data_IF_670806283735
#
_entry.id   IF_670806283735
#
_cell.length_a   1.000
_cell.length_b   1.000
_cell.length_c   1.000
_cell.angle_alpha   90.00
_cell.angle_beta   90.00
_cell.angle_gamma   90.00
#
_symmetry.space_group_name_H-M   'P 1'
#
loop_
_entity.id
_entity.type
_entity.pdbx_description
1 polymer ?
#
# COMPACT_ATOMS: atom_id res chain seq x y z
N UNK A 1 -13.57 17.72 6.30
CA UNK A 1 -13.53 16.36 5.88
C UNK A 1 -12.39 16.28 4.81
N UNK A 2 -11.76 14.91 4.60
CA UNK A 2 -10.56 14.94 4.00
C UNK A 2 -10.98 13.94 2.85
N UNK A 3 -12.22 13.90 2.26
CA UNK A 3 -12.64 13.19 1.15
C UNK A 3 -11.52 12.74 -0.14
N UNK A 4 -11.37 14.43 -0.43
CA UNK A 4 -10.54 14.47 -1.47
C UNK A 4 -9.15 14.80 -1.58
N UNK A 5 -8.52 14.38 -2.37
CA UNK A 5 -7.08 15.04 -2.43
C UNK A 5 -6.88 16.19 -2.99
N UNK A 6 -6.59 17.45 -2.85
CA UNK A 6 -6.70 18.99 -3.29
C UNK A 6 -5.89 18.61 -4.99
N UNK A 7 -4.89 17.89 -4.88
CA UNK A 7 -3.71 18.10 -5.92
C UNK A 7 -4.45 16.65 -7.00
N UNK A 8 -5.34 16.13 -6.69
CA UNK A 8 -5.83 15.45 -7.86
C UNK A 8 -6.35 16.32 -9.06
N UNK A 9 -6.14 16.36 -10.29
CA UNK A 9 -6.66 16.87 -11.10
C UNK A 9 -8.21 16.85 -11.80
N UNK A 10 -8.52 15.25 -11.36
CA UNK A 10 -10.07 14.87 -10.79
C UNK A 10 -10.48 14.75 -9.49
N UNK A 11 -11.70 15.35 -8.90
CA UNK A 11 -11.90 14.48 -7.21
C UNK A 11 -12.23 13.38 -7.24
N UNK A 12 -11.17 13.04 -6.27
CA UNK A 12 -11.38 11.26 -5.82
C UNK A 12 -10.67 10.16 -6.69
N UNK A 13 -10.18 10.48 -8.04
CA UNK A 13 -9.18 9.75 -8.90
C UNK A 13 -8.32 10.60 -9.32
N UNK A 14 -7.24 9.59 -10.01
CA UNK A 14 -6.14 9.62 -11.11
C UNK A 14 -5.75 8.40 -11.23
N UNK A 15 -5.02 8.19 -12.48
CA UNK A 15 -4.29 7.07 -12.92
C UNK A 15 -2.98 6.73 -12.14
N UNK A 16 -2.69 5.45 -12.20
CA UNK A 16 -1.87 4.91 -11.82
C UNK A 16 -0.89 5.18 -12.64
N UNK A 17 0.40 5.27 -12.63
CA UNK A 17 1.42 5.46 -13.41
C UNK A 17 2.85 4.86 -13.03
N UNK A 18 4.03 4.70 -13.22
CA UNK A 18 5.40 4.06 -13.46
C UNK A 18 5.90 4.97 -12.27
N UNK A 19 5.55 6.42 -12.18
CA UNK A 19 6.03 7.27 -11.23
C UNK A 19 5.76 6.99 -9.82
N UNK A 20 4.31 6.63 -9.70
CA UNK A 20 3.82 6.23 -8.46
C UNK A 20 5.10 4.86 -7.64
N UNK A 21 5.19 4.06 -8.83
CA UNK A 21 6.09 3.13 -8.25
C UNK A 21 7.66 2.96 -8.40
N UNK A 22 7.97 4.12 -8.61
CA UNK A 22 9.31 4.78 -8.90
C UNK A 22 9.35 5.96 -7.19
N UNK A 23 8.05 6.05 -6.91
CA UNK A 23 8.46 7.49 -5.98
C UNK A 23 8.03 6.57 -4.34
N UNK A 24 7.68 5.46 -4.67
CA UNK A 24 7.29 4.99 -3.54
C UNK A 24 8.84 3.69 -3.54
N UNK A 25 9.41 3.53 -4.37
CA UNK A 25 11.07 3.28 -4.29
C UNK A 25 11.48 4.27 -3.27
N UNK A 26 11.59 5.36 -3.94
CA UNK A 26 12.14 6.75 -3.13
C UNK A 26 11.91 6.44 -1.73
N UNK A 27 10.45 6.51 -1.59
CA UNK A 27 9.84 6.49 -0.48
C UNK A 27 10.40 5.59 0.68
N UNK A 28 10.74 4.21 0.68
CA UNK A 28 11.35 3.39 1.11
C UNK A 28 12.94 3.63 1.75
N UNK A 29 13.56 4.35 0.78
CA UNK A 29 14.89 4.83 1.01
C UNK A 29 15.29 6.39 2.02
N UNK A 30 14.04 6.70 2.08
CA UNK A 30 13.74 8.37 3.17
C UNK A 30 13.35 7.69 4.68
N UNK A 31 14.43 8.15 4.85
CA UNK A 31 14.92 8.07 6.69
C UNK A 31 14.08 7.93 7.50
N UNK A 32 13.24 9.08 7.50
CA UNK A 32 11.86 9.29 8.21
C UNK A 32 11.11 8.89 8.21
N UNK A 33 10.36 7.96 7.08
CA UNK A 33 9.77 6.69 7.31
C UNK A 33 10.12 5.65 8.04
N UNK A 34 11.34 5.67 7.90
CA UNK A 34 11.38 4.13 9.40
C UNK A 34 11.17 2.54 8.64
N UNK A 35 11.43 2.84 7.02
CA UNK A 35 11.10 1.53 6.29
C UNK A 35 11.57 0.41 6.83
N UNK A 36 11.05 -0.73 7.29
CA UNK A 36 11.62 -1.97 7.79
C UNK A 36 12.24 -2.61 7.12
N UNK A 37 11.96 -2.47 5.66
CA UNK A 37 13.34 -3.01 4.34
C UNK A 37 14.30 -2.27 3.91
N UNK A 38 14.64 -0.94 4.82
CA UNK A 38 15.65 0.08 4.13
C UNK A 38 16.95 -0.88 3.93
N UNK A 39 17.49 -1.12 4.96
CA UNK A 39 18.51 -2.02 4.91
C UNK A 39 18.53 -3.06 3.80
N UNK A 40 17.87 -3.98 3.74
CA UNK A 40 17.53 -4.94 2.87
C UNK A 40 17.95 -4.58 1.42
N UNK A 41 16.91 -3.42 1.29
CA UNK A 41 16.57 -2.77 -0.39
C UNK A 41 18.12 -2.15 -0.78
N UNK A 42 19.04 -1.52 0.68
CA UNK A 42 20.08 -0.41 0.39
C UNK A 42 21.47 -1.52 -0.03
N UNK A 43 21.22 -3.01 -0.04
CA UNK A 43 22.10 -3.75 -0.37
C UNK A 43 21.98 -4.33 -1.95
N UNK A 44 20.50 -4.37 -2.06
CA UNK A 44 20.52 -4.60 -3.62
C UNK A 44 20.08 -3.62 -4.76
N UNK A 45 19.67 -2.22 -4.09
CA UNK A 45 18.95 -0.97 -5.56
C UNK A 45 20.28 -0.44 -5.47
N UNK A 46 20.90 -0.06 -6.64
CA UNK A 46 22.15 0.99 -6.85
C UNK A 46 21.42 2.10 -6.56
N UNK A 47 22.36 2.61 -6.12
CA UNK A 47 22.34 4.09 -5.50
C UNK A 47 21.60 4.43 -4.23
N UNK A 48 20.49 3.21 -3.77
CA UNK A 48 19.76 3.28 -2.80
C UNK A 48 20.55 4.14 -1.24
N UNK A 49 21.56 3.59 -0.43
CA UNK A 49 22.15 4.29 0.48
C UNK A 49 22.57 5.59 0.43
N UNK A 50 23.25 5.79 -0.77
CA UNK A 50 23.54 7.47 -1.34
C UNK A 50 22.26 8.58 -1.17
N UNK A 51 21.32 8.13 -2.22
CA UNK A 51 20.00 8.72 -2.03
C UNK A 51 19.52 8.62 -0.72
N UNK A 52 19.25 7.91 0.21
CA UNK A 52 19.01 8.03 1.47
C UNK A 52 19.89 9.62 2.62
N UNK A 53 20.68 8.99 2.11
CA UNK A 53 22.12 10.16 2.82
C UNK A 53 21.46 11.17 2.26
N UNK A 54 21.50 11.37 1.28
CA UNK A 54 20.98 12.87 0.19
C UNK A 54 19.87 13.41 0.58
N UNK A 55 18.57 12.61 0.89
CA UNK A 55 17.63 13.16 1.63
C UNK A 55 17.80 13.43 3.19
N UNK A 56 18.62 13.07 3.96
CA UNK A 56 18.79 12.71 5.13
C UNK A 56 19.49 14.26 5.10
N UNK A 57 20.56 14.80 4.48
CA UNK A 57 21.49 16.12 4.38
C UNK A 57 19.93 17.37 4.25
N UNK A 58 19.47 17.06 2.99
CA UNK A 58 18.49 17.98 2.53
C UNK A 58 16.87 18.20 3.30
N UNK A 59 16.86 17.27 4.18
CA UNK A 59 15.70 17.21 4.69
C UNK A 59 15.77 18.65 6.15
N UNK A 60 16.84 18.62 7.00
CA UNK A 60 16.95 19.61 7.91
C UNK A 60 16.99 20.89 7.00
N UNK A 61 17.47 21.08 5.95
CA UNK A 61 18.03 22.34 5.30
C UNK A 61 16.43 22.91 5.04
N UNK A 62 15.29 22.16 4.47
CA UNK A 62 14.07 22.08 4.28
C UNK A 62 13.46 22.66 5.23
N UNK A 63 13.53 22.02 6.72
CA UNK A 63 12.93 22.18 7.79
C UNK A 63 13.41 24.17 8.00
N UNK A 64 14.70 24.25 7.65
CA UNK A 64 14.59 25.46 7.82
C UNK A 64 14.58 26.86 7.27
N UNK A 65 14.06 26.58 5.69
CA UNK A 65 13.24 27.35 5.03
C UNK A 65 11.91 27.34 4.92
N UNK A 66 11.34 26.63 5.18
CA UNK A 66 9.61 26.51 5.77
C UNK A 66 9.68 26.84 6.99
N UNK A 67 10.37 27.02 7.92
CA UNK A 67 10.18 27.21 9.37
C UNK A 67 9.05 26.07 10.01
N UNK A 68 8.74 24.73 9.13
CA UNK A 68 7.91 23.94 9.64
C UNK A 68 8.65 22.97 10.44
N UNK A 69 7.73 22.11 11.37
CA UNK A 69 8.17 21.25 12.30
C UNK A 69 8.32 20.04 11.14
N UNK A 70 7.48 19.59 10.63
CA UNK A 70 7.42 18.72 9.36
C UNK A 70 7.18 19.17 8.17
N UNK A 71 8.33 19.81 7.36
CA UNK A 71 7.44 20.23 5.86
C UNK A 71 7.74 18.97 5.02
N UNK A 72 6.81 18.76 4.21
CA UNK A 72 7.30 18.35 2.90
C UNK A 72 8.41 18.07 2.08
N UNK A 73 8.93 17.21 1.93
CA UNK A 73 10.22 16.95 0.89
C UNK A 73 10.00 16.40 -0.12
N UNK A 74 10.10 16.87 -1.61
CA UNK A 74 9.30 16.02 -2.77
C UNK A 74 10.24 15.18 -3.19
N UNK A 75 10.35 14.08 -3.00
CA UNK A 75 11.02 13.13 -3.52
C UNK A 75 11.56 13.01 -4.72
N UNK A 76 10.39 13.61 -5.55
CA UNK A 76 11.04 13.84 -6.89
C UNK A 76 11.76 14.54 -8.09
N UNK A 77 12.57 15.55 -6.71
CA UNK A 77 13.54 16.54 -7.34
C UNK A 77 14.74 16.11 -7.05
N UNK A 78 14.66 14.59 -6.48
CA UNK A 78 16.12 14.16 -5.47
C UNK A 78 16.13 12.74 -6.49
N UNK A 79 16.92 12.59 -8.02
CA UNK A 79 17.70 11.48 -8.46
C UNK A 79 17.67 10.07 -7.84
N UNK A 80 17.20 9.31 -7.76
CA UNK A 80 17.86 7.31 -7.64
C UNK A 80 18.34 6.79 -9.16
N UNK A 81 19.53 6.69 -8.78
CA UNK A 81 20.31 5.86 -9.53
C UNK A 81 19.70 4.68 -10.08
N UNK A 82 19.01 4.24 -8.96
CA UNK A 82 18.64 2.78 -9.32
C UNK A 82 17.09 2.27 -9.42
N UNK A 83 16.38 3.89 -9.37
CA UNK A 83 14.55 3.60 -9.55
C UNK A 83 14.89 5.08 -10.75
N UNK A 84 14.19 4.41 -12.16
CA UNK A 84 13.68 5.62 -13.36
C UNK A 84 12.73 5.03 -13.54
N UNK A 85 11.48 6.00 -14.21
CA UNK A 85 10.65 6.29 -15.22
C UNK A 85 11.18 6.00 -16.60
N UNK A 86 10.61 5.19 -17.15
CA UNK A 86 11.01 5.00 -18.61
C UNK A 86 9.93 5.47 -19.54
N UNK A 87 8.91 5.43 -19.30
CA UNK A 87 7.44 5.90 -19.88
C UNK A 87 6.47 5.71 -18.69
N UNK A 88 5.17 6.27 -19.24
CA UNK A 88 3.74 6.66 -18.48
C UNK A 88 3.81 5.06 -17.91
N UNK A 89 4.26 3.94 -18.41
CA UNK A 89 3.88 2.68 -17.37
C UNK A 89 4.80 1.66 -17.68
N UNK A 90 6.07 2.18 -17.63
CA UNK A 90 7.16 1.11 -17.64
C UNK A 90 8.42 1.93 -16.55
N UNK A 91 8.57 1.05 -15.59
CA UNK A 91 9.82 1.80 -15.34
C UNK A 91 10.81 0.79 -14.97
N UNK A 92 12.05 1.45 -14.37
CA UNK A 92 13.23 0.38 -14.05
C UNK A 92 13.46 0.23 -12.71
N UNK A 93 14.27 -0.95 -12.17
CA UNK A 93 14.92 -0.95 -10.79
C UNK A 93 15.93 -1.71 -11.47
N UNK A 94 17.40 -1.08 -10.84
CA UNK A 94 18.55 -1.27 -11.45
C UNK A 94 19.02 -1.64 -10.09
N UNK A 95 19.77 -3.45 -10.05
CA UNK A 95 20.34 -4.05 -8.70
C UNK A 95 21.87 -3.93 -9.34
N UNK A 96 22.34 -4.25 -8.51
CA UNK A 96 24.09 -4.44 -8.01
C UNK A 96 24.22 -5.41 -7.94
N UNK A 97 23.95 -6.34 -8.14
CA UNK A 97 24.29 -8.14 -8.92
C UNK A 97 23.08 -9.13 -9.17
N UNK A 98 23.27 -10.01 -9.21
CA UNK A 98 21.97 -10.94 -9.69
C UNK A 98 21.47 -11.43 -8.60
N UNK A 99 20.00 -11.10 -8.29
CA UNK A 99 19.16 -11.33 -7.02
C UNK A 99 17.55 -11.68 -7.80
N UNK A 100 17.40 -12.69 -8.06
CA UNK A 100 16.09 -13.58 -9.13
C UNK A 100 14.78 -13.51 -8.08
N UNK A 101 14.94 -13.64 -6.83
CA UNK A 101 13.97 -13.04 -5.70
C UNK A 101 13.23 -11.70 -5.76
N UNK A 102 14.32 -10.94 -6.35
CA UNK A 102 13.72 -9.59 -6.47
C UNK A 102 12.11 -9.06 -6.55
N UNK A 103 11.31 -10.05 -7.60
CA UNK A 103 10.57 -10.24 -8.51
C UNK A 103 9.32 -10.03 -7.47
N UNK A 104 9.65 -11.27 -5.94
CA UNK A 104 8.83 -11.28 -5.02
C UNK A 104 8.64 -10.22 -4.24
N UNK A 105 9.78 -9.47 -3.82
CA UNK A 105 9.59 -7.79 -3.21
C UNK A 105 8.59 -7.42 -4.18
N UNK A 106 8.04 -7.04 -5.18
CA UNK A 106 7.81 -6.20 -5.86
C UNK A 106 6.03 -7.06 -5.77
N UNK A 107 5.80 -7.78 -5.53
CA UNK A 107 4.47 -8.31 -4.90
C UNK A 107 3.87 -8.01 -3.12
N UNK A 108 5.16 -7.30 -2.62
CA UNK A 108 5.21 -6.84 -1.48
C UNK A 108 4.10 -5.91 -1.33
N UNK A 109 3.31 -5.60 0.23
CA UNK A 109 2.95 -4.12 0.41
C UNK A 109 3.95 -3.08 0.26
N UNK A 110 4.77 -2.98 0.63
CA UNK A 110 6.06 -2.50 0.80
C UNK A 110 6.35 -1.51 -0.30
N UNK A 111 5.98 -2.46 -1.83
CA UNK A 111 6.09 -1.50 -3.11
C UNK A 111 4.72 -1.39 -3.67
N UNK A 112 3.69 -1.33 -3.12
CA UNK A 112 2.88 -0.68 -3.35
C UNK A 112 2.43 0.64 -3.94
N UNK A 113 2.36 0.93 -5.34
CA UNK A 113 2.40 2.31 -6.13
C UNK A 113 1.71 3.45 -4.99
N UNK A 114 2.87 4.81 -5.04
CA UNK A 114 2.26 5.55 -3.69
C UNK A 114 2.26 6.89 -4.71
N UNK A 115 1.01 7.91 -4.86
CA UNK A 115 1.05 8.87 -5.90
C UNK A 115 1.57 9.87 -4.39
N UNK A 116 2.58 10.41 -4.93
CA UNK A 116 3.15 11.61 -4.10
C UNK A 116 2.13 12.97 -3.76
N UNK A 117 1.34 13.05 -4.36
CA UNK A 117 0.17 13.69 -3.75
C UNK A 117 -0.52 13.39 -2.49
N UNK A 118 -0.12 12.48 -2.19
CA UNK A 118 -0.97 12.06 -0.77
C UNK A 118 0.26 12.11 -0.08
N UNK A 119 1.64 11.82 0.19
CA UNK A 119 2.67 12.47 0.73
C UNK A 119 2.64 14.07 1.41
N UNK A 120 1.89 14.72 0.23
CA UNK A 120 2.19 16.15 0.18
C UNK A 120 1.07 16.48 1.19
N UNK A 121 -0.35 15.79 0.59
CA UNK A 121 -1.51 15.94 1.49
C UNK A 121 -1.43 15.93 3.12
N UNK A 122 -0.99 14.68 3.25
CA UNK A 122 -0.50 14.48 4.86
C UNK A 122 0.72 14.98 5.49
N UNK A 123 1.49 15.75 4.73
CA UNK A 123 2.55 16.72 5.75
C UNK A 123 2.08 17.69 5.96
N UNK A 124 1.05 18.39 5.02
CA UNK A 124 0.26 19.82 5.74
C UNK A 124 0.67 20.13 7.41
N UNK A 125 1.00 21.56 7.97
CA UNK A 125 0.32 21.77 9.11
C UNK A 125 -0.59 21.28 9.68
N UNK A 126 -0.43 20.30 10.88
CA UNK A 126 -1.29 20.03 11.73
C UNK A 126 -2.11 19.15 11.15
N UNK A 127 -2.01 17.94 10.18
CA UNK A 127 -2.16 17.08 10.34
C UNK A 127 -2.08 15.88 11.06
N UNK A 128 -0.18 15.74 11.39
CA UNK A 128 -0.03 14.70 12.08
C UNK A 128 -0.38 15.05 13.59
N UNK A 129 -0.59 16.12 14.09
CA UNK A 129 -1.24 16.34 15.85
C UNK A 129 -2.80 16.16 15.72
N UNK A 130 -3.87 15.67 14.51
CA UNK A 130 -4.75 15.58 14.58
C UNK A 130 -4.63 14.05 13.78
N UNK A 131 -3.72 13.19 14.13
CA UNK A 131 -3.89 11.99 13.96
C UNK A 131 -4.17 11.80 11.90
N UNK A 132 -4.46 12.56 10.99
CA UNK A 132 -5.12 12.53 10.03
C UNK A 132 -3.41 12.23 9.55
N UNK A 133 -3.55 10.98 8.84
CA UNK A 133 -2.37 10.44 8.22
C UNK A 133 -2.59 9.23 7.68
N UNK A 134 -1.63 8.90 6.24
CA UNK A 134 -2.17 7.87 5.60
C UNK A 134 -2.91 6.41 6.09
N UNK A 135 -1.81 6.22 7.24
CA UNK A 135 -2.01 5.48 8.42
C UNK A 135 -3.60 4.94 8.67
N UNK A 136 -4.19 6.46 9.17
CA UNK A 136 -5.72 6.43 8.73
C UNK A 136 -6.44 6.77 8.02
N UNK A 137 -6.12 6.85 6.53
CA UNK A 137 -6.66 7.14 5.79
C UNK A 137 -6.07 6.82 4.20
N UNK A 138 -5.78 5.55 4.07
CA UNK A 138 -5.15 5.10 2.59
C UNK A 138 -5.36 5.32 1.77
N UNK A 139 -5.02 5.25 0.80
CA UNK A 139 -5.12 5.87 -0.54
C UNK A 139 -4.75 4.38 -1.19
N UNK A 140 -5.45 4.02 -2.27
CA UNK A 140 -4.96 2.50 -2.81
C UNK A 140 -5.84 2.39 -3.82
N UNK A 141 -5.62 2.02 -5.20
CA UNK A 141 -5.95 1.14 -6.74
C UNK A 141 -6.94 0.36 -6.51
N UNK A 142 -7.02 -0.58 -5.04
CA UNK A 142 -8.01 -2.11 -5.07
C UNK A 142 -9.62 -1.94 -5.37
N UNK A 143 -9.88 -2.81 -5.00
CA UNK A 143 -11.23 -3.23 -4.97
C UNK A 143 -12.06 -2.52 -3.57
N UNK A 144 -11.41 -2.42 -2.83
CA UNK A 144 -11.69 -1.83 -1.48
C UNK A 144 -10.89 -0.61 -0.71
N UNK A 145 -11.97 -0.04 -0.04
CA UNK A 145 -11.13 0.83 0.41
C UNK A 145 -11.79 0.88 1.93
N UNK A 146 -10.58 1.88 3.15
CA UNK A 146 -10.83 1.41 4.38
C UNK A 146 -11.99 2.59 4.67
N UNK A 147 -13.43 2.30 5.45
CA UNK A 147 -14.19 3.28 5.64
C UNK A 147 -14.11 3.06 7.58
N UNK A 148 -13.63 1.78 7.91
CA UNK A 148 -13.24 2.38 9.48
C UNK A 148 -12.42 1.52 9.72
N UNK A 149 -11.74 2.41 10.42
CA UNK A 149 -10.23 2.11 11.36
C UNK A 149 -10.34 2.37 12.72
N UNK A 150 -10.49 1.11 13.64
CA UNK A 150 -10.34 1.10 15.32
C UNK A 150 -9.82 -0.23 15.56
N UNK A 151 -8.51 0.37 15.78
CA UNK A 151 -7.44 -0.47 16.04
C UNK A 151 -7.82 -1.06 17.45
N UNK A 152 -8.74 -0.67 17.89
CA UNK A 152 -8.77 -1.78 19.29
C UNK A 152 -10.36 -2.50 19.03
N UNK A 153 -10.96 -2.35 18.19
CA UNK A 153 -12.69 -2.78 17.66
C UNK A 153 -12.11 -4.12 16.26
N UNK A 154 -12.48 -3.10 15.16
CA UNK A 154 -12.32 -3.64 13.92
C UNK A 154 -11.71 -3.01 12.90
N UNK A 155 -11.71 -3.19 12.02
CA UNK A 155 -11.59 -2.42 10.46
C UNK A 155 -12.62 -2.75 9.48
N UNK A 156 -13.01 -1.79 8.93
CA UNK A 156 -14.32 -1.89 7.53
C UNK A 156 -13.70 -1.29 6.34
N UNK A 157 -13.95 -2.11 5.42
CA UNK A 157 -13.44 -2.38 3.99
C UNK A 157 -14.67 -2.43 3.29
N UNK A 158 -14.85 -1.50 2.19
CA UNK A 158 -16.43 -1.00 1.33
C UNK A 158 -15.55 -1.08 0.30
N UNK A 159 -16.71 -1.50 -0.73
CA UNK A 159 -16.15 -1.52 -2.02
C UNK A 159 -15.65 0.32 -2.41
N UNK A 160 -14.74 -0.29 -3.51
CA UNK A 160 -14.17 1.19 -3.80
C UNK A 160 -14.74 1.90 -5.13
N UNK A 161 -15.37 2.73 -5.07
CA UNK A 161 -16.22 3.25 -6.57
C UNK A 161 -15.72 3.64 -7.44
N UNK A 162 -14.35 3.79 -7.50
CA UNK A 162 -13.61 3.74 -8.24
C UNK A 162 -12.51 2.95 -8.83
N UNK A 163 -12.57 1.80 -8.08
CA UNK A 163 -11.96 0.73 -8.59
C UNK A 163 -11.97 0.20 -10.34
N UNK A 164 -10.88 -0.18 -11.32
CA UNK A 164 -11.02 -0.03 -12.32
C UNK A 164 -11.97 -1.35 -13.28
N UNK A 165 -12.54 -2.06 -12.19
CA UNK A 165 -12.84 -3.66 -12.47
C UNK A 165 -12.50 -4.77 -12.90
N UNK A 166 -12.30 -5.64 -12.47
CA UNK A 166 -11.78 -6.70 -12.88
C UNK A 166 -12.87 -8.15 -13.12
N UNK A 167 -12.69 -8.81 -13.97
CA UNK A 167 -13.41 -10.25 -13.98
C UNK A 167 -13.09 -11.66 -13.14
N UNK A 168 -13.77 -11.69 -13.21
CA UNK A 168 -13.64 -13.51 -12.50
C UNK A 168 -12.77 -14.23 -13.60
N UNK A 169 -11.89 -15.32 -13.41
CA UNK A 169 -10.93 -15.88 -14.45
C UNK A 169 -12.19 -17.35 -15.19
N UNK A 170 -12.15 -16.63 -16.45
CA UNK A 170 -12.76 -17.83 -17.25
C UNK A 170 -11.79 -19.01 -17.28
N UNK A 171 -10.89 -19.34 -17.16
CA UNK A 171 -9.84 -20.23 -17.33
C UNK A 171 -9.22 -20.63 -16.01
N UNK A 172 -9.33 -22.03 -15.99
CA UNK A 172 -8.73 -22.75 -14.63
C UNK A 172 -7.98 -24.18 -14.75
N UNK A 173 -7.96 -24.63 -13.80
CA UNK A 173 -7.13 -26.20 -13.94
C UNK A 173 -7.98 -27.31 -14.59
N UNK A 174 -7.27 -28.11 -15.24
CA UNK A 174 -7.72 -29.06 -15.41
C UNK A 174 -8.86 -29.91 -14.88
N UNK A 175 -10.22 -29.81 -14.80
CA UNK A 175 -11.69 -30.06 -13.60
C UNK A 175 -11.92 -28.98 -12.98
N UNK A 176 -11.83 -27.72 -13.01
CA UNK A 176 -11.67 -26.65 -12.39
C UNK A 176 -13.45 -26.36 -12.49
N UNK A 177 -13.98 -26.07 -13.81
CA UNK A 177 -15.02 -25.95 -14.56
C UNK A 177 -16.12 -27.69 -13.78
N UNK A 178 -15.44 -28.65 -13.56
CA UNK A 178 -16.27 -29.93 -13.60
C UNK A 178 -16.58 -29.19 -11.82
N UNK A 179 -15.65 -29.37 -11.22
CA UNK A 179 -15.50 -28.69 -9.80
C UNK A 179 -16.73 -27.56 -9.54
N UNK A 180 -17.23 -26.52 -10.15
CA UNK A 180 -17.89 -25.28 -9.99
C UNK A 180 -17.25 -24.28 -9.81
N UNK A 181 -15.89 -24.34 -9.86
CA UNK A 181 -15.03 -23.22 -9.40
C UNK A 181 -15.18 -21.85 -10.38
N UNK A 182 -15.30 -22.18 -11.65
CA UNK A 182 -16.13 -21.29 -13.14
C UNK A 182 -17.13 -20.97 -12.89
N UNK A 183 -17.86 -21.01 -12.24
CA UNK A 183 -19.43 -20.76 -12.21
C UNK A 183 -19.71 -19.54 -12.75
N UNK A 184 -19.03 -18.40 -12.49
CA UNK A 184 -18.82 -16.87 -11.93
C UNK A 184 -17.82 -16.42 -12.93
N UNK A 185 -17.48 -17.24 -14.22
CA UNK A 185 -15.85 -16.69 -14.93
C UNK A 185 -17.34 -15.55 -15.65
N UNK A 186 -16.37 -14.56 -15.93
CA UNK A 186 -16.40 -13.22 -16.65
C UNK A 186 -17.84 -12.36 -16.01
N UNK A 187 -17.75 -12.51 -14.65
CA UNK A 187 -18.68 -12.01 -14.00
C UNK A 187 -17.74 -10.82 -13.03
N UNK A 188 -18.20 -9.34 -12.89
CA UNK A 188 -17.10 -8.41 -12.46
C UNK A 188 -17.14 -8.54 -10.83
N UNK A 189 -15.79 -8.70 -10.86
CA UNK A 189 -15.53 -8.86 -9.07
C UNK A 189 -15.34 -7.44 -8.53
N UNK A 190 -15.22 -6.99 -7.31
CA UNK A 190 -15.49 -8.04 -6.18
C UNK A 190 -17.12 -8.51 -5.61
N UNK A 191 -17.86 -9.94 -5.23
CA UNK A 191 -18.72 -9.53 -4.91
C UNK A 191 -19.40 -9.51 -4.10
N UNK A 192 -18.69 -9.34 -3.22
CA UNK A 192 -18.63 -8.94 -1.25
C UNK A 192 -18.20 -7.52 -1.62
N UNK A 193 -19.83 -6.91 -0.68
CA UNK A 193 -20.19 -5.59 -1.01
C UNK A 193 -19.37 -5.01 0.85
N UNK A 194 -18.86 -5.55 1.44
CA UNK A 194 -18.23 -5.39 2.73
C UNK A 194 -16.92 -6.36 3.08
N UNK A 195 -15.87 -6.51 3.64
CA UNK A 195 -15.19 -6.93 4.45
C UNK A 195 -15.01 -6.80 6.01
N UNK A 196 -15.28 -7.41 7.42
CA UNK A 196 -14.89 -6.61 8.41
C UNK A 196 -13.84 -7.73 9.03
N UNK A 197 -12.99 -6.73 9.39
CA UNK A 197 -12.01 -7.55 10.42
C UNK A 197 -12.03 -7.22 11.68
N UNK A 198 -12.87 -8.36 12.57
CA UNK A 198 -12.61 -8.21 13.61
C UNK A 198 -11.02 -8.48 14.61
N UNK A 199 -11.03 -7.17 15.96
CA UNK A 199 -9.64 -7.43 16.37
C UNK A 199 -10.26 -8.30 17.90
N UNK A 200 -9.79 -10.00 17.76
CA UNK A 200 -10.10 -10.25 18.81
C UNK A 200 -8.44 -10.35 19.44
N UNK A 201 -8.09 -10.32 21.17
CA UNK A 201 -7.25 -10.32 21.93
C UNK A 201 -6.52 -11.70 21.70
N UNK A 202 -7.55 -13.01 22.00
CA UNK A 202 -6.87 -13.97 22.40
C UNK A 202 -7.77 -15.11 21.44
N UNK A 203 -7.24 -16.47 20.73
CA UNK A 203 -7.26 -17.25 19.99
C UNK A 203 -8.43 -18.34 20.31
N UNK A 204 -8.67 -18.40 21.53
CA UNK A 204 -10.18 -19.19 21.64
C UNK A 204 -11.17 -18.83 21.35
N UNK A 205 -11.86 -17.42 21.62
CA UNK A 205 -12.69 -16.62 21.46
C UNK A 205 -13.63 -16.05 20.31
N UNK A 206 -11.71 -16.06 19.04
CA UNK A 206 -12.48 -16.39 17.79
C UNK A 206 -13.17 -17.51 16.82
N UNK A 207 -11.85 -18.38 17.26
CA UNK A 207 -12.30 -19.77 16.99
C UNK A 207 -13.96 -20.31 17.26
N UNK A 208 -14.29 -19.82 18.43
CA UNK A 208 -15.71 -20.05 18.90
C UNK A 208 -16.56 -19.53 18.35
N UNK A 209 -16.04 -18.20 18.02
CA UNK A 209 -17.12 -17.12 16.94
C UNK A 209 -17.20 -17.86 15.55
N UNK A 210 -16.03 -18.20 14.91
CA UNK A 210 -16.04 -18.77 13.90
C UNK A 210 -16.83 -20.55 14.12
N UNK A 211 -17.38 -21.12 14.85
CA UNK A 211 -17.63 -21.91 14.61
C UNK A 211 -19.32 -22.11 15.05
N UNK A 212 -19.61 -20.71 15.67
CA UNK A 212 -20.90 -20.42 15.93
C UNK A 212 -21.55 -19.63 14.26
N UNK A 213 -20.55 -19.09 13.59
CA UNK A 213 -20.79 -18.76 11.98
C UNK A 213 -20.72 -16.99 12.44
N UNK A 214 -20.10 -16.92 13.23
CA UNK A 214 -20.10 -14.75 13.34
C UNK A 214 -18.92 -14.73 12.59
N UNK A 215 -18.01 -15.16 11.98
CA UNK A 215 -17.27 -15.06 11.42
C UNK A 215 -17.09 -16.55 9.93
N UNK A 216 -16.45 -15.58 8.76
CA UNK A 216 -16.73 -16.50 7.49
C UNK A 216 -15.63 -17.09 7.52
N UNK A 217 -14.41 -16.65 8.18
CA UNK A 217 -12.98 -17.04 8.19
C UNK A 217 -12.38 -16.90 9.79
N UNK A 218 -11.41 -17.95 9.90
CA UNK A 218 -10.46 -18.05 11.30
C UNK A 218 -9.23 -18.68 10.80
N UNK A 219 -8.35 -18.52 11.84
CA UNK A 219 -7.06 -19.43 11.55
C UNK A 219 -7.62 -20.10 12.66
N UNK A 220 -6.82 -21.15 12.63
CA UNK A 220 -6.87 -22.67 13.70
C UNK A 220 -5.29 -22.48 14.42
N UNK A 221 -5.90 -22.27 15.55
CA UNK A 221 -4.85 -22.41 16.48
C UNK A 221 -4.26 -23.58 17.28
N UNK A 222 -2.63 -24.54 17.47
CA UNK A 222 -2.49 -25.39 17.66
C UNK A 222 -3.56 -25.80 18.92
N UNK A 223 -4.04 -25.61 19.91
CA UNK A 223 -5.31 -25.64 20.89
C UNK A 223 -6.41 -25.69 20.25
N UNK A 224 -6.44 -25.90 19.49
CA UNK A 224 -8.17 -26.16 18.89
C UNK A 224 -7.95 -27.11 17.44
N UNK A 225 -6.63 -28.01 17.72
CA UNK A 225 -6.53 -29.45 16.69
C UNK A 225 -6.94 -30.81 17.41
N UNK A 226 -7.53 -30.85 18.50
CA UNK A 226 -8.17 -32.09 19.31
C UNK A 226 -9.41 -32.44 18.70
#
# INVERSE_FOLDING_TARGET
SVNTLADFAAADSREVTAEDFVYQVKRLAFPRLHSPIAGVMGEYIVGFPEYSETLQKAYPDRQQESGEESPYLDLRDFPLAGAEVIDRYRFRVRLKGKYPQFVYWLAMPFFAPMPWEADRFYAQPGMEKRNISLNWYPVGSGPFMLAENNPNLRMVLVRNPNFHGELYPEEGASGDRAAGLLADAGQAIPFIDKAIYSLEKETIPYWNKFLQGYYDASGISSDSFD
#
